data_IF_155453498645
#
_entry.id   IF_155453498645
#
_cell.length_a   1.000
_cell.length_b   1.000
_cell.length_c   1.000
_cell.angle_alpha   90.00
_cell.angle_beta   90.00
_cell.angle_gamma   90.00
#
_symmetry.space_group_name_H-M   'P 1'
#
loop_
_entity.id
_entity.type
_entity.pdbx_description
1 polymer ?
#
# COMPACT_ATOMS: atom_id res chain seq x y z
N UNK A 1 5.80 13.12 13.94
CA UNK A 1 5.75 13.29 12.37
C UNK A 1 4.49 12.27 11.79
N UNK A 2 3.51 12.74 11.24
CA UNK A 2 2.83 11.81 11.13
C UNK A 2 2.34 11.38 9.39
N UNK A 3 3.63 11.15 8.76
CA UNK A 3 3.61 11.04 7.30
C UNK A 3 4.97 10.17 7.09
N UNK A 4 5.08 8.95 6.31
CA UNK A 4 5.75 7.88 5.84
C UNK A 4 6.46 9.11 5.10
N UNK A 5 8.22 8.67 5.00
CA UNK A 5 9.13 9.09 3.96
C UNK A 5 9.96 7.77 3.66
N UNK A 6 9.28 7.40 2.32
CA UNK A 6 9.98 5.96 1.85
C UNK A 6 11.07 6.24 1.52
N UNK A 7 11.61 7.23 1.04
CA UNK A 7 12.96 7.54 0.20
C UNK A 7 14.19 7.22 2.39
N UNK A 8 13.89 7.26 3.00
CA UNK A 8 14.94 7.48 4.60
C UNK A 8 14.02 6.44 5.69
N UNK A 9 13.39 6.39 5.39
CA UNK A 9 12.27 5.75 6.70
C UNK A 9 13.61 4.32 6.65
N UNK A 10 13.72 3.27 6.04
CA UNK A 10 13.97 1.90 5.81
C UNK A 10 15.65 1.70 5.16
N UNK A 11 16.70 1.37 5.85
CA UNK A 11 18.05 1.17 5.07
C UNK A 11 17.61 -0.33 3.64
N UNK A 12 16.54 -1.38 4.15
CA UNK A 12 15.90 -2.25 3.48
C UNK A 12 16.99 -3.31 4.04
N UNK A 13 18.08 -3.61 3.97
CA UNK A 13 19.31 -4.16 4.86
C UNK A 13 20.24 -3.93 5.56
N UNK A 14 20.33 -4.14 7.16
CA UNK A 14 21.20 -3.22 7.91
C UNK A 14 22.58 -4.13 7.64
N UNK A 15 23.50 -3.82 8.35
CA UNK A 15 24.81 -4.04 8.29
C UNK A 15 25.31 -3.58 9.27
N UNK A 16 25.29 -4.34 10.53
CA UNK A 16 26.30 -3.98 12.05
C UNK A 16 26.52 -5.15 12.17
N UNK A 17 28.11 -5.01 12.93
CA UNK A 17 28.77 -5.55 13.37
C UNK A 17 29.76 -6.90 12.54
N UNK A 18 29.42 -6.78 11.14
CA UNK A 18 29.85 -7.86 10.22
C UNK A 18 28.39 -8.81 10.37
N UNK A 19 27.56 -8.42 10.52
CA UNK A 19 26.26 -9.17 10.40
C UNK A 19 25.35 -8.14 9.07
N UNK A 20 24.69 -9.14 8.79
CA UNK A 20 23.47 -8.30 7.79
C UNK A 20 22.61 -9.04 7.55
N UNK A 21 20.93 -8.62 7.96
CA UNK A 21 19.63 -8.32 8.60
C UNK A 21 18.41 -7.83 7.60
N UNK A 22 17.76 -8.13 7.65
CA UNK A 22 16.60 -7.42 6.73
C UNK A 22 16.02 -6.17 7.67
N UNK A 23 15.56 -5.38 7.72
CA UNK A 23 15.33 -4.28 8.15
C UNK A 23 13.24 -4.71 8.87
N UNK A 24 13.07 -4.59 9.77
CA UNK A 24 11.67 -4.31 10.20
C UNK A 24 11.34 -3.31 10.97
N UNK A 25 10.01 -2.80 10.91
CA UNK A 25 9.74 -1.47 10.72
C UNK A 25 8.40 -1.28 11.69
N UNK A 26 7.83 -0.45 12.59
CA UNK A 26 6.83 -0.41 13.58
C UNK A 26 6.85 0.95 13.52
N UNK A 27 5.85 1.39 13.71
CA UNK A 27 5.19 3.12 13.68
C UNK A 27 4.00 3.36 13.95
N UNK A 28 3.44 4.28 14.21
CA UNK A 28 2.22 5.00 14.79
C UNK A 28 1.36 5.34 13.75
N UNK A 29 1.99 5.85 12.65
CA UNK A 29 1.35 6.11 11.37
C UNK A 29 0.96 4.88 10.91
N UNK A 30 -0.82 5.09 10.30
CA UNK A 30 -1.35 4.11 9.70
C UNK A 30 -0.67 3.87 8.01
N UNK A 31 -0.15 4.89 7.52
CA UNK A 31 0.54 4.84 6.47
C UNK A 31 2.03 3.95 6.31
N UNK A 32 2.38 3.36 7.78
CA UNK A 32 3.73 2.90 8.55
C UNK A 32 3.73 1.30 6.40
N UNK A 33 2.63 0.64 6.54
CA UNK A 33 2.60 -0.39 6.09
C UNK A 33 3.48 0.34 4.44
N UNK A 34 3.34 1.47 3.87
CA UNK A 34 3.95 1.81 2.40
C UNK A 34 5.57 1.35 2.43
N UNK A 35 6.35 0.85 3.53
CA UNK A 35 7.60 0.23 3.65
C UNK A 35 7.31 -1.22 3.18
N UNK A 36 6.36 -1.78 3.63
CA UNK A 36 6.44 -3.18 2.45
C UNK A 36 6.78 -3.17 1.26
N UNK A 37 6.25 -2.49 0.52
CA UNK A 37 6.67 -2.05 -1.30
C UNK A 37 8.40 -2.56 -1.42
N UNK A 38 9.03 -2.25 -0.08
CA UNK A 38 10.50 -2.59 -0.07
C UNK A 38 11.03 -4.06 0.27
N UNK A 39 9.88 -4.60 0.13
CA UNK A 39 10.45 -6.40 1.14
C UNK A 39 10.57 -5.63 2.32
N UNK A 40 10.25 -4.99 3.42
CA UNK A 40 10.28 -5.06 4.77
C UNK A 40 8.96 -4.77 5.52
N UNK A 41 8.60 -6.13 6.26
CA UNK A 41 8.32 -5.94 7.13
C UNK A 41 7.65 -4.61 8.39
N UNK A 42 6.99 -3.88 7.71
CA UNK A 42 6.24 -2.68 8.23
C UNK A 42 5.50 -2.68 8.94
N UNK A 43 4.76 -2.51 10.36
CA UNK A 43 3.51 -2.62 10.67
C UNK A 43 2.72 -1.19 11.48
N UNK A 44 1.75 -0.69 11.03
CA UNK A 44 0.96 0.19 11.90
C UNK A 44 0.75 -0.13 13.18
N UNK A 45 1.36 0.21 14.51
CA UNK A 45 0.76 -0.32 16.22
C UNK A 45 0.23 1.32 16.55
N UNK A 46 -0.24 0.14 17.78
CA UNK A 46 -1.02 2.05 18.91
C UNK A 46 0.18 2.64 19.32
N UNK A 47 -0.01 4.13 19.84
CA UNK A 47 1.06 4.42 20.76
C UNK A 47 2.11 3.91 21.65
N UNK A 48 1.47 2.85 22.40
CA UNK A 48 1.93 2.49 23.86
C UNK A 48 3.10 1.31 23.33
N UNK A 49 2.03 0.62 22.41
CA UNK A 49 3.24 -0.49 21.46
C UNK A 49 4.50 0.23 21.01
N UNK A 50 4.31 1.11 20.08
CA UNK A 50 5.26 2.02 19.76
C UNK A 50 6.39 2.71 20.72
N UNK A 51 6.40 3.07 22.00
CA UNK A 51 6.49 3.56 23.04
C UNK A 51 7.43 2.44 23.66
N UNK A 52 6.82 1.21 23.96
CA UNK A 52 7.49 -0.29 24.61
C UNK A 52 8.50 -0.60 23.69
N UNK A 53 8.30 -0.19 22.29
CA UNK A 53 9.80 -1.00 20.79
C UNK A 53 10.37 0.36 21.45
N UNK A 54 10.29 1.44 21.46
CA UNK A 54 11.36 2.72 21.70
C UNK A 54 12.38 2.50 22.91
N UNK A 55 11.60 2.19 24.30
CA UNK A 55 12.16 1.68 25.23
C UNK A 55 13.17 -0.02 25.41
N UNK A 56 12.97 -0.37 23.87
CA UNK A 56 13.59 -1.71 23.85
C UNK A 56 12.95 -2.92 24.91
N UNK A 57 11.63 -2.67 24.57
CA UNK A 57 10.75 -3.72 25.25
C UNK A 57 10.35 -4.69 23.86
N UNK A 58 10.18 -6.17 24.22
CA UNK A 58 9.91 -7.21 23.01
C UNK A 58 8.36 -6.55 22.98
N UNK A 59 7.92 -6.82 21.75
CA UNK A 59 6.51 -6.77 21.30
C UNK A 59 6.24 -8.24 20.91
N UNK A 60 5.26 -8.80 21.58
CA UNK A 60 4.31 -9.80 21.36
C UNK A 60 3.07 -10.31 20.05
N UNK A 61 3.38 -10.55 19.21
CA UNK A 61 2.53 -11.19 18.16
C UNK A 61 2.44 -12.58 18.13
N UNK A 62 0.86 -12.80 17.66
CA UNK A 62 0.49 -13.84 17.36
C UNK A 62 1.16 -13.90 15.97
N UNK A 63 1.37 -15.61 15.64
CA UNK A 63 1.95 -15.78 14.21
C UNK A 63 0.70 -15.43 13.12
N UNK A 64 1.23 -14.99 12.12
CA UNK A 64 -0.01 -14.77 11.14
C UNK A 64 0.12 -15.71 10.10
N UNK A 65 -1.67 -15.46 9.54
CA UNK A 65 -1.16 -16.66 7.99
C UNK A 65 -0.61 -16.05 7.61
N UNK A 66 -0.37 -16.60 6.20
CA UNK A 66 0.93 -16.16 5.46
C UNK A 66 -0.21 -16.57 4.00
N UNK A 67 -0.54 -15.45 3.39
CA UNK A 67 -1.68 -15.47 2.19
C UNK A 67 -1.31 -14.57 1.14
N UNK A 68 -0.71 -15.78 0.03
CA UNK A 68 -0.33 -15.35 -1.14
C UNK A 68 -1.37 -14.48 -2.45
N UNK A 69 -0.77 -13.70 -2.81
CA UNK A 69 -1.76 -12.87 -3.79
C UNK A 69 -1.29 -12.66 -5.13
N UNK A 70 -1.74 -13.57 -6.06
CA UNK A 70 -0.76 -13.38 -7.41
C UNK A 70 -1.63 -12.17 -8.43
N UNK A 71 -0.68 -11.51 -8.58
CA UNK A 71 -1.70 -10.06 -9.47
C UNK A 71 -1.18 -10.80 -11.10
N UNK A 72 -2.30 -10.37 -11.93
CA UNK A 72 -2.57 -11.40 -13.20
C UNK A 72 -2.50 -9.74 -13.96
N UNK A 73 -2.58 -9.87 -15.48
CA UNK A 73 -3.08 -8.95 -16.95
C UNK A 73 -2.29 -7.77 -16.41
N UNK A 74 -3.03 -6.94 -16.79
CA UNK A 74 -2.19 -5.39 -17.05
C UNK A 74 -3.37 -4.41 -16.82
N UNK A 75 -2.30 -3.35 -16.20
CA UNK A 75 -3.29 -2.45 -16.06
C UNK A 75 -3.53 -1.59 -17.67
N UNK A 76 -4.53 -1.18 -17.65
CA UNK A 76 -5.89 -0.61 -18.12
C UNK A 76 -5.23 1.01 -19.22
N UNK A 77 -5.06 1.18 -19.86
CA UNK A 77 -5.19 2.67 -20.44
C UNK A 77 -6.35 3.45 -19.48
N UNK A 78 -5.65 4.50 -18.80
CA UNK A 78 -6.13 5.63 -18.03
C UNK A 78 -6.37 5.19 -17.12
N UNK A 79 -6.49 3.91 -16.16
CA UNK A 79 -6.24 3.57 -14.45
C UNK A 79 -5.14 3.78 -13.90
N UNK A 80 -5.76 4.62 -13.25
CA UNK A 80 -4.59 5.04 -11.89
C UNK A 80 -4.32 3.94 -11.23
N UNK A 81 -3.04 3.91 -10.08
CA UNK A 81 -2.84 3.12 -9.29
C UNK A 81 -3.91 3.10 -8.47
N UNK A 82 -4.70 4.16 -7.65
CA UNK A 82 -5.55 4.72 -7.02
C UNK A 82 -7.12 3.90 -7.16
N UNK A 83 -7.08 3.65 -8.54
CA UNK A 83 -8.17 2.67 -9.01
C UNK A 83 -8.08 0.96 -8.56
N UNK A 84 -6.67 1.01 -9.22
CA UNK A 84 -6.31 -0.46 -8.42
C UNK A 84 -6.11 -0.81 -7.09
N UNK A 85 -5.47 0.25 -6.26
CA UNK A 85 -5.49 -0.33 -4.75
C UNK A 85 -7.00 -0.28 -4.00
N UNK A 86 -8.03 1.02 -4.83
CA UNK A 86 -9.55 0.56 -4.39
C UNK A 86 -10.00 -0.76 -4.73
N UNK A 87 -9.91 -1.23 -6.38
CA UNK A 87 -10.08 -2.66 -6.13
C UNK A 87 -9.63 -3.36 -5.48
N UNK A 88 -8.60 -3.79 -5.71
CA UNK A 88 -7.53 -4.67 -4.54
C UNK A 88 -8.15 -4.72 -3.21
N UNK A 89 -8.83 -3.22 -2.72
CA UNK A 89 -9.03 -3.62 -0.89
C UNK A 89 -10.46 -3.83 -1.01
N UNK A 90 -11.34 -3.73 -2.03
CA UNK A 90 -12.98 -4.48 -1.75
C UNK A 90 -12.58 -5.98 -1.89
N UNK A 91 -11.77 -6.48 -3.04
CA UNK A 91 -11.44 -7.79 -3.43
C UNK A 91 -10.95 -8.54 -2.13
N UNK A 92 -9.85 -8.35 -1.55
CA UNK A 92 -9.67 -8.70 -0.41
C UNK A 92 -10.03 -8.37 0.93
N UNK A 93 -11.05 -7.56 1.58
CA UNK A 93 -12.33 -7.51 2.42
C UNK A 93 -13.50 -8.71 1.99
N UNK A 94 -13.32 -8.51 1.00
CA UNK A 94 -14.51 -9.93 0.22
C UNK A 94 -13.75 -10.93 0.98
N UNK A 95 -12.38 -10.83 0.33
CA UNK A 95 -11.83 -12.72 1.16
C UNK A 95 -11.22 -12.69 2.52
N UNK A 96 -11.35 -11.80 3.43
CA UNK A 96 -11.71 -11.64 5.03
C UNK A 96 -9.89 -11.81 5.41
N UNK A 97 -8.92 -10.96 4.80
CA UNK A 97 -7.09 -11.20 4.90
C UNK A 97 -7.20 -10.46 6.36
N UNK A 98 -8.41 -10.54 6.95
CA UNK A 98 -8.16 -10.04 8.66
C UNK A 98 -6.93 -10.35 9.28
N UNK A 99 -6.19 -9.95 9.71
CA UNK A 99 -4.78 -10.10 10.80
C UNK A 99 -3.85 -11.25 9.53
N UNK A 100 -3.89 -11.10 8.76
CA UNK A 100 -2.84 -11.83 7.77
C UNK A 100 -1.54 -11.30 7.29
N UNK A 101 -0.54 -11.94 7.16
CA UNK A 101 -0.19 -11.19 6.16
C UNK A 101 0.05 -11.62 4.48
N UNK A 102 0.19 -10.73 3.52
CA UNK A 102 -0.37 -10.80 2.37
C UNK A 102 1.35 -10.89 1.48
N UNK A 103 1.48 -12.08 0.63
CA UNK A 103 2.73 -11.41 -0.13
C UNK A 103 2.05 -11.24 -1.65
N UNK A 104 2.54 -10.05 -2.25
CA UNK A 104 2.51 -10.04 -3.78
C UNK A 104 2.88 -10.69 -4.86
N UNK A 105 2.54 -11.09 -5.57
CA UNK A 105 3.66 -11.39 -6.88
C UNK A 105 2.81 -11.64 -8.16
N UNK A 106 3.95 -12.36 -9.41
CA UNK A 106 2.76 -12.30 -10.42
C UNK A 106 3.45 -11.57 -11.57
N UNK A 107 2.94 -11.60 -12.41
CA UNK A 107 3.16 -10.69 -13.91
C UNK A 107 2.54 -9.74 -13.62
N UNK A 108 1.29 -9.32 -13.40
CA UNK A 108 0.87 -8.00 -12.95
C UNK A 108 1.59 -7.03 -11.75
N UNK A 109 2.29 -8.03 -10.78
CA UNK A 109 3.18 -7.46 -9.78
C UNK A 109 4.25 -6.95 -10.45
N UNK A 110 4.86 -7.97 -10.93
CA UNK A 110 5.74 -7.44 -11.83
C UNK A 110 5.99 -6.12 -12.89
N UNK A 111 4.69 -5.48 -13.37
CA UNK A 111 4.55 -4.58 -14.37
C UNK A 111 4.11 -3.31 -13.84
N UNK A 112 3.86 -3.41 -12.46
CA UNK A 112 3.61 -2.62 -11.08
C UNK A 112 5.18 -1.82 -10.99
N UNK A 113 5.13 -0.51 -10.83
CA UNK A 113 6.12 0.67 -10.06
C UNK A 113 6.13 0.22 -9.03
N UNK A 114 7.46 0.59 -8.40
CA UNK A 114 7.28 0.58 -6.76
C UNK A 114 6.02 1.42 -6.05
N UNK A 115 6.62 2.83 -6.70
CA UNK A 115 5.30 3.60 -6.30
C UNK A 115 4.04 2.77 -6.37
N UNK A 116 3.70 2.01 -7.41
CA UNK A 116 2.55 1.43 -7.60
C UNK A 116 2.49 0.18 -6.04
N UNK A 117 3.17 -0.14 -6.30
CA UNK A 117 3.52 -1.23 -4.72
C UNK A 117 3.23 -0.37 -3.72
N UNK A 118 3.61 0.33 -3.40
CA UNK A 118 3.90 1.07 -2.33
C UNK A 118 2.72 2.19 -2.42
N UNK A 119 1.55 2.32 -3.00
CA UNK A 119 0.31 2.55 -2.59
C UNK A 119 -0.64 1.38 -2.21
N UNK A 120 -0.54 0.36 -3.01
CA UNK A 120 -1.11 -0.93 -2.36
C UNK A 120 -0.88 -1.17 -0.90
N UNK A 121 0.21 -1.42 -0.93
CA UNK A 121 1.03 -1.95 0.51
C UNK A 121 0.02 -0.73 1.60
N UNK A 122 0.09 0.61 1.30
CA UNK A 122 -0.20 1.53 2.35
C UNK A 122 -1.94 1.57 2.57
N UNK A 123 -2.72 0.87 1.75
CA UNK A 123 -3.49 0.60 2.06
C UNK A 123 -3.65 -0.74 2.70
N UNK A 124 -2.90 -1.59 3.36
CA UNK A 124 -3.26 -2.41 4.38
C UNK A 124 -4.06 -3.03 5.60
N UNK A 125 -4.12 -1.08 6.14
CA UNK A 125 -5.43 -1.60 6.89
C UNK A 125 -6.71 -0.87 7.06
N UNK A 126 -6.59 -0.38 5.68
CA UNK A 126 -7.97 -0.75 5.03
C UNK A 126 -8.94 -2.27 4.41
N UNK A 127 -7.77 -3.04 3.98
CA UNK A 127 -8.11 -3.99 3.76
C UNK A 127 -8.11 -4.90 5.10
N UNK A 128 -7.50 -4.80 5.89
CA UNK A 128 -7.91 -5.54 7.36
C UNK A 128 -6.67 -6.36 7.70
N UNK A 129 -5.17 -6.48 7.22
CA UNK A 129 -4.25 -7.39 6.96
C UNK A 129 -3.40 -6.04 7.94
N UNK A 130 -2.08 -7.33 8.91
CA UNK A 130 -1.20 -6.78 9.29
C UNK A 130 0.14 -6.04 8.59
N UNK A 131 0.25 -6.77 7.25
CA UNK A 131 1.31 -6.26 6.51
C UNK A 131 1.05 -7.08 5.02
N UNK A 132 1.55 -6.22 3.91
CA UNK A 132 1.47 -6.08 2.88
C UNK A 132 2.31 -6.08 1.84
N UNK A 133 3.42 -7.23 1.70
CA UNK A 133 4.66 -7.20 0.74
C UNK A 133 5.02 -7.56 -0.25
N UNK A 134 5.44 -6.62 -0.89
CA UNK A 134 6.12 -6.81 -1.95
C UNK A 134 7.44 -7.68 -2.13
N UNK A 135 7.90 -8.17 -3.03
CA UNK A 135 9.64 -8.46 -3.34
C UNK A 135 10.85 -7.78 -3.43
N UNK A 136 11.64 -7.89 -3.53
CA UNK A 136 12.86 -7.26 -3.90
C UNK A 136 12.96 -7.69 -5.78
N UNK A 137 13.16 -6.71 -6.18
CA UNK A 137 13.28 -6.80 -7.65
C UNK A 137 14.63 -5.74 -8.32
N UNK A 138 14.69 -5.32 -9.54
CA UNK A 138 15.39 -4.36 -10.37
C UNK A 138 14.70 -3.29 -9.91
N UNK A 139 13.02 -2.71 -9.71
CA UNK A 139 12.63 -1.68 -9.50
C UNK A 139 12.70 -1.48 -8.39
N UNK A 140 13.15 -2.28 -7.55
CA UNK A 140 13.39 -1.79 -5.64
C UNK A 140 14.74 -1.23 -5.95
N UNK A 141 15.65 -1.81 -6.83
CA UNK A 141 17.21 -1.27 -6.43
C UNK A 141 16.92 -0.04 -7.61
N UNK A 142 16.43 -0.02 -8.06
CA UNK A 142 16.47 1.43 -9.19
C UNK A 142 15.60 2.32 -8.39
N UNK A 143 15.06 2.37 -7.57
CA UNK A 143 14.55 3.06 -6.65
C UNK A 143 15.28 3.38 -5.30
N UNK A 144 15.89 2.58 -4.94
CA UNK A 144 17.07 3.27 -3.74
C UNK A 144 17.38 4.13 -4.27
N UNK A 145 18.60 3.95 -5.89
CA UNK A 145 19.30 4.73 -6.29
C UNK A 145 18.81 5.95 -6.72
N UNK A 146 17.70 5.83 -6.84
CA UNK A 146 17.09 7.14 -7.69
C UNK A 146 16.83 8.17 -6.01
N UNK A 147 16.57 7.08 -5.17
CA UNK A 147 16.27 8.30 -3.87
C UNK A 147 17.41 8.65 -2.87
N UNK A 148 18.75 8.14 -3.00
CA UNK A 148 19.77 8.45 -3.03
C UNK A 148 20.47 7.77 -1.60
N UNK A 149 19.76 6.37 -1.96
CA UNK A 149 21.07 5.55 -1.47
C UNK A 149 22.26 5.30 -1.75
N UNK A 150 23.40 5.04 -1.02
CA UNK A 150 24.64 5.03 -1.26
C UNK A 150 25.27 3.80 -2.26
N UNK A 151 25.73 3.29 -3.32
CA UNK A 151 25.64 2.33 -3.78
C UNK A 151 26.39 1.63 -3.42
N UNK A 152 27.17 1.14 -2.09
CA UNK A 152 27.24 0.32 -1.10
C UNK A 152 25.83 -0.80 -0.85
N UNK A 153 25.00 0.43 -0.02
CA UNK A 153 24.10 0.19 0.58
C UNK A 153 22.76 -0.38 -0.81
N UNK A 154 22.99 0.08 -1.83
CA UNK A 154 22.45 -0.69 -3.23
C UNK A 154 22.64 -1.90 -3.29
N UNK A 155 24.51 -1.65 -2.98
CA UNK A 155 25.05 -3.72 -3.33
C UNK A 155 24.28 -4.79 -2.68
N UNK A 156 24.74 -3.92 -1.23
CA UNK A 156 23.88 -4.94 0.30
C UNK A 156 22.60 -5.47 -0.35
N UNK A 157 21.71 -4.54 -0.15
CA UNK A 157 20.27 -4.86 -0.67
C UNK A 157 20.10 -6.07 -1.14
N UNK A 158 20.99 -5.58 -3.07
CA UNK A 158 20.76 -6.88 -4.09
C UNK A 158 21.17 -7.87 -3.96
N UNK A 159 22.62 -8.41 -3.05
CA UNK A 159 23.84 -9.08 -2.90
C UNK A 159 22.76 -10.14 -1.70
N UNK A 160 22.17 -9.13 -0.68
CA UNK A 160 21.32 -10.40 0.83
C UNK A 160 19.87 -11.01 0.38
N UNK A 161 19.42 -10.13 -1.03
CA UNK A 161 18.16 -10.77 -1.27
C UNK A 161 18.31 -11.87 -1.65
N UNK A 162 19.46 -11.67 -2.86
CA UNK A 162 19.32 -12.93 -4.00
C UNK A 162 20.05 -13.95 -3.44
N UNK A 163 20.93 -13.83 -1.98
CA UNK A 163 21.32 -15.16 -1.77
C UNK A 163 20.19 -15.38 -0.25
N UNK A 164 19.57 -14.96 0.01
CA UNK A 164 18.91 -15.09 1.48
C UNK A 164 17.59 -15.85 0.94
N UNK A 165 16.96 -15.65 -0.59
CA UNK A 165 15.64 -15.86 -1.29
C UNK A 165 14.42 -14.71 -1.17
N UNK A 166 14.73 -13.55 -0.89
CA UNK A 166 14.23 -12.57 -0.69
C UNK A 166 14.05 -11.72 -2.50
N UNK A 167 15.18 -12.70 -3.27
CA UNK A 167 14.83 -11.85 -4.50
C UNK A 167 13.37 -12.64 -5.70
N UNK A 168 13.17 -11.54 -6.29
CA UNK A 168 11.30 -12.02 -7.03
C UNK A 168 11.57 -13.18 -7.26
N UNK A 169 12.32 -13.75 -8.57
CA UNK A 169 12.60 -14.91 -9.01
C UNK A 169 12.01 -16.25 -7.48
N UNK A 170 12.80 -16.28 -6.14
CA UNK A 170 12.80 -17.03 -5.43
C UNK A 170 11.26 -17.12 -4.71
N UNK A 171 10.87 -15.71 -4.91
CA UNK A 171 9.44 -15.71 -4.03
C UNK A 171 8.42 -16.55 -4.84
N UNK A 172 8.08 -16.56 -6.55
CA UNK A 172 7.60 -16.73 -6.68
C UNK A 172 7.59 -19.13 -7.04
N UNK A 173 8.35 -19.15 -6.06
CA UNK A 173 8.58 -20.65 -5.96
C UNK A 173 7.72 -20.82 -4.26
N UNK A 174 7.24 -19.82 -3.39
CA UNK A 174 6.80 -20.10 -2.09
C UNK A 174 5.83 -20.70 -2.71
N UNK A 175 5.40 -22.03 -0.98
CA UNK A 175 4.19 -22.56 -1.81
C UNK A 175 2.96 -21.86 -0.07
N UNK A 176 1.75 -21.29 -0.92
CA UNK A 176 1.06 -20.60 0.04
C UNK A 176 -0.27 -21.54 0.59
N UNK A 177 -0.52 -21.59 2.01
CA UNK A 177 -1.84 -22.46 2.08
C UNK A 177 -2.96 -21.84 1.43
N UNK A 178 -2.82 -20.67 1.31
CA UNK A 178 -4.11 -20.40 0.80
C UNK A 178 -3.23 -18.89 -0.28
N UNK A 179 -4.08 -19.05 -1.63
CA UNK A 179 -3.65 -18.43 -3.14
C UNK A 179 -4.97 -17.72 -3.32
N UNK A 180 -4.94 -16.44 -3.34
CA UNK A 180 -5.80 -15.22 -4.27
C UNK A 180 -5.42 -15.30 -5.61
N UNK A 181 -6.28 -14.81 -6.71
CA UNK A 181 -5.89 -14.13 -7.84
C UNK A 181 -6.73 -12.99 -8.13
N UNK A 182 -5.92 -11.84 -8.32
CA UNK A 182 -6.54 -10.48 -8.89
C UNK A 182 -5.65 -10.19 -10.21
N UNK A 183 -7.23 -9.84 -10.85
CA UNK A 183 -6.68 -9.48 -12.27
C UNK A 183 -6.65 -7.78 -12.62
N UNK A 184 -5.47 -7.55 -13.11
CA UNK A 184 -5.49 -5.73 -12.89
C UNK A 184 -6.21 -5.37 -14.47
N UNK A 185 -6.24 -6.33 -15.04
CA UNK A 185 -7.11 -5.54 -16.40
C UNK A 185 -8.87 -5.89 -16.15
N UNK A 186 -9.48 -6.07 -14.79
CA UNK A 186 -10.47 -6.12 -14.78
C UNK A 186 -10.82 -5.00 -14.14
N UNK A 187 -9.79 -3.76 -13.51
CA UNK A 187 -9.89 -2.66 -13.36
C UNK A 187 -10.33 -1.71 -13.69
N UNK A 188 -11.75 -1.22 -13.54
CA UNK A 188 -12.30 0.00 -13.99
C UNK A 188 -12.10 1.57 -13.54
N UNK A 189 -12.67 2.25 -14.08
CA UNK A 189 -12.73 3.66 -12.97
C UNK A 189 -14.22 3.61 -12.42
N UNK A 190 -14.19 4.07 -11.05
CA UNK A 190 -15.50 3.58 -10.69
C UNK A 190 -15.63 4.99 -9.29
N UNK A 191 -16.71 5.26 -9.15
CA UNK A 191 -16.96 6.19 -7.86
C UNK A 191 -17.85 5.39 -6.62
N UNK A 192 -17.91 5.88 -5.60
CA UNK A 192 -19.04 5.88 -4.42
C UNK A 192 -20.26 6.62 -4.77
N UNK A 193 -21.19 6.09 -4.41
CA UNK A 193 -22.44 6.74 -4.02
C UNK A 193 -23.64 6.83 -5.46
N UNK A 194 -24.45 7.49 -5.03
CA UNK A 194 -24.66 8.38 -4.33
C UNK A 194 -25.54 7.48 -2.86
N UNK A 195 -25.91 8.60 -2.16
CA UNK A 195 -26.16 8.13 -0.82
C UNK A 195 -25.65 7.58 0.19
N UNK A 196 -24.43 6.17 -0.05
CA UNK A 196 -23.67 5.40 0.22
C UNK A 196 -22.79 5.13 0.00
N UNK A 197 -21.61 5.27 0.96
CA UNK A 197 -20.30 5.51 0.19
C UNK A 197 -19.48 3.71 -0.01
N UNK A 198 -19.91 2.80 0.31
CA UNK A 198 -19.93 1.47 -0.09
C UNK A 198 -20.36 1.14 -1.61
N UNK A 199 -21.11 2.01 -2.07
CA UNK A 199 -21.89 1.75 -3.11
C UNK A 199 -20.85 2.27 -4.47
N UNK A 200 -20.06 1.09 -4.96
CA UNK A 200 -19.47 1.21 -6.20
C UNK A 200 -20.46 1.17 -7.90
N UNK A 201 -20.14 2.86 -8.22
CA UNK A 201 -20.64 2.51 -9.83
C UNK A 201 -19.65 2.68 -10.04
N UNK A 202 -19.61 2.17 -11.76
CA UNK A 202 -19.08 2.16 -12.84
C UNK A 202 -18.74 3.68 -13.30
N UNK A 203 -17.91 4.55 -13.78
CA UNK A 203 -18.22 5.85 -14.16
C UNK A 203 -18.77 5.76 -15.70
N UNK A 204 -18.72 4.33 -16.41
CA UNK A 204 -19.58 4.28 -17.62
C UNK A 204 -21.18 4.18 -17.27
N UNK A 205 -21.55 3.57 -16.20
CA UNK A 205 -22.72 3.45 -15.56
C UNK A 205 -23.42 5.00 -15.25
N UNK A 206 -22.99 5.94 -14.91
CA UNK A 206 -23.56 7.30 -14.73
C UNK A 206 -24.83 7.64 -14.94
N UNK A 207 -24.75 7.79 -15.99
CA UNK A 207 -25.98 7.96 -16.86
C UNK A 207 -27.21 7.53 -16.52
N UNK A 208 -26.68 5.77 -16.37
CA UNK A 208 -27.74 5.06 -16.28
C UNK A 208 -28.68 5.03 -14.65
N UNK A 209 -27.33 5.36 -13.84
CA UNK A 209 -27.85 5.78 -12.23
C UNK A 209 -28.42 7.46 -12.36
N UNK A 210 -28.72 8.04 -13.38
CA UNK A 210 -29.15 9.02 -13.33
C UNK A 210 -28.33 9.93 -12.72
N UNK A 211 -26.87 9.95 -12.91
CA UNK A 211 -26.21 11.05 -12.06
C UNK A 211 -25.39 11.61 -13.77
N UNK A 212 -26.15 12.46 -14.04
CA UNK A 212 -26.02 13.01 -15.34
C UNK A 212 -25.47 14.36 -14.91
N UNK A 213 -24.53 15.20 -15.67
CA UNK A 213 -23.63 16.69 -15.56
C UNK A 213 -24.32 17.44 -15.06
N UNK A 214 -23.47 19.06 -15.00
CA UNK A 214 -23.90 20.28 -14.14
C UNK A 214 -25.77 20.04 -14.72
N UNK A 215 -26.36 20.48 -13.94
CA UNK A 215 -27.57 20.92 -13.89
C UNK A 215 -27.76 22.62 -13.26
N UNK A 216 -28.20 23.35 -13.53
CA UNK A 216 -28.20 25.11 -13.76
C UNK A 216 -29.16 24.49 -12.38
N UNK A 217 -28.65 25.20 -11.32
CA UNK A 217 -29.05 25.52 -10.25
C UNK A 217 -29.34 27.05 -9.84
N UNK A 218 -30.61 26.94 -8.73
CA UNK A 218 -30.94 28.27 -8.45
C UNK A 218 -29.84 29.38 -7.66
N UNK A 219 -29.35 30.14 -7.31
CA UNK A 219 -28.60 31.04 -7.36
C UNK A 219 -28.44 30.90 -5.81
N UNK A 220 -27.44 30.46 -5.23
CA UNK A 220 -26.74 29.92 -3.68
C UNK A 220 -26.93 28.37 -3.09
N UNK A 221 -27.73 27.82 -4.41
CA UNK A 221 -27.65 26.36 -4.88
C UNK A 221 -26.96 25.51 -4.70
N UNK A 222 -25.90 24.84 -4.48
CA UNK A 222 -25.00 23.49 -4.82
C UNK A 222 -25.97 23.03 -6.03
N UNK A 223 -25.41 22.89 -7.15
CA UNK A 223 -25.87 22.25 -8.76
C UNK A 223 -25.76 21.23 -8.66
N UNK A 224 -26.49 19.92 -8.75
CA UNK A 224 -26.31 18.75 -9.47
C UNK A 224 -25.25 18.45 -10.15
N UNK A 225 -24.43 17.35 -9.51
CA UNK A 225 -22.88 17.21 -10.34
C UNK A 225 -22.74 18.40 -10.10
N UNK A 226 -21.84 18.95 -8.86
CA UNK A 226 -20.90 19.82 -8.81
C UNK A 226 -19.97 18.36 -8.25
N UNK A 227 -18.71 19.38 -8.31
CA UNK A 227 -17.26 18.23 -7.69
C UNK A 227 -17.17 19.33 -6.26
N UNK A 228 -17.18 18.55 -5.38
CA UNK A 228 -16.54 18.42 -4.41
C UNK A 228 -15.13 18.21 -3.67
N UNK A 229 -14.18 18.86 -3.77
CA UNK A 229 -12.94 18.45 -3.47
C UNK A 229 -12.90 19.04 -1.52
N UNK A 230 -12.34 17.29 -0.99
CA UNK A 230 -12.44 17.54 0.57
C UNK A 230 -11.04 16.28 0.85
N UNK A 231 -10.21 16.95 0.99
CA UNK A 231 -8.88 15.97 1.49
C UNK A 231 -8.90 15.91 3.34
N UNK A 232 -9.21 15.32 3.55
CA UNK A 232 -8.47 14.11 4.77
C UNK A 232 -7.58 13.82 4.75
N UNK A 233 -6.65 14.06 5.76
CA UNK A 233 -5.53 12.67 6.32
C UNK A 233 -5.66 12.85 7.95
N UNK A 234 -5.68 11.22 8.03
CA UNK A 234 -5.48 10.83 9.18
C UNK A 234 -5.15 11.44 10.23
N UNK A 235 -4.43 12.62 10.29
CA UNK A 235 -3.67 13.56 11.17
C UNK A 235 -3.77 15.14 10.95
N UNK A 236 -4.83 15.44 10.32
CA UNK A 236 -5.49 16.67 10.60
C UNK A 236 -5.64 17.26 11.61
N UNK A 237 -4.04 17.73 12.39
CA UNK A 237 -4.03 18.74 13.22
C UNK A 237 -4.43 20.24 12.99
N UNK A 238 -5.77 20.32 12.47
CA UNK A 238 -6.45 21.62 12.00
C UNK A 238 -5.63 22.76 13.24
N UNK A 239 -4.69 23.04 13.48
CA UNK A 239 -4.07 24.43 13.79
C UNK A 239 -5.05 25.57 12.83
N UNK A 240 -6.00 25.74 13.47
CA UNK A 240 -6.42 26.89 12.63
C UNK A 240 -5.50 28.42 12.47
N UNK A 241 -4.76 28.97 11.83
CA UNK A 241 -4.17 30.19 11.93
C UNK A 241 -4.72 31.08 12.46
N UNK A 242 -4.24 31.55 13.67
CA UNK A 242 -4.60 32.25 14.66
C UNK A 242 -3.82 33.44 13.90
N UNK A 243 -4.64 34.23 13.43
CA UNK A 243 -4.44 35.78 12.64
C UNK A 243 -4.41 36.64 13.96
N UNK A 244 -2.68 36.74 14.06
CA UNK A 244 -2.64 37.87 14.65
C UNK A 244 -2.94 39.09 13.90
#
# INVERSE_FOLDING_TARGET
MHQINLERMSPVIHARDGIAFPDTLVGTDSHTPHVDALGVIAIGVGGLEAESVMLGRASYMRLPDIIGVELVGVRQEGITATDIVLAITEFLREERVVSSYLEFFGEGADALTLTDRATISNMTPEFGATAAMFYIDDKTIDYLRLTGRSDEQVALVENYARQTGLWAEDMREAQYERLLRFDLSSVGRNIAGPSNPHRRVSTQDLAAQGISGLVESETGKMPDGAIIIAATVSYTHLTLPTRS
#
